data_IF_227793285423
#
_entry.id   IF_227793285423
#
_cell.length_a   1.000
_cell.length_b   1.000
_cell.length_c   1.000
_cell.angle_alpha   90.00
_cell.angle_beta   90.00
_cell.angle_gamma   90.00
#
_symmetry.space_group_name_H-M   'P 1'
#
loop_
_entity.id
_entity.type
_entity.pdbx_description
1 polymer ?
#
# COMPACT_ATOMS: atom_id res chain seq x y z
N UNK A 1 33.78 -16.59 25.50
CA UNK A 1 33.87 -15.86 24.87
C UNK A 1 32.72 -15.98 23.61
N UNK A 2 32.57 -17.14 22.78
CA UNK A 2 31.98 -17.70 21.64
C UNK A 2 30.02 -17.88 22.18
N UNK A 3 29.91 -17.60 22.74
CA UNK A 3 27.94 -17.27 23.36
C UNK A 3 27.45 -16.29 22.86
N UNK A 4 28.04 -15.01 22.24
CA UNK A 4 27.46 -13.61 21.74
C UNK A 4 27.39 -13.62 20.63
N UNK A 5 28.08 -14.23 19.59
CA UNK A 5 28.25 -13.79 18.09
C UNK A 5 26.94 -14.55 17.28
N UNK A 6 26.57 -15.62 18.03
CA UNK A 6 24.98 -16.44 17.35
C UNK A 6 24.17 -15.76 17.70
N UNK A 7 23.33 -14.45 18.81
CA UNK A 7 22.61 -13.88 18.45
C UNK A 7 22.53 -13.34 17.54
N UNK A 8 23.94 -12.39 17.34
CA UNK A 8 24.07 -11.08 16.74
C UNK A 8 23.22 -11.37 15.12
N UNK A 9 23.53 -12.03 14.42
CA UNK A 9 23.48 -12.83 13.41
C UNK A 9 21.43 -13.29 12.85
N UNK A 10 21.10 -13.60 14.05
CA UNK A 10 19.44 -13.66 13.80
C UNK A 10 18.77 -12.26 13.83
N UNK A 11 19.44 -11.38 14.15
CA UNK A 11 18.17 -10.00 13.90
C UNK A 11 18.46 -9.11 13.20
N UNK A 12 19.36 -9.65 12.36
CA UNK A 12 19.33 -9.02 10.51
C UNK A 12 18.24 -9.67 9.58
N UNK A 13 17.80 -10.35 9.82
CA UNK A 13 16.41 -11.42 8.85
C UNK A 13 14.88 -10.71 8.86
N UNK A 14 14.21 -10.12 10.14
CA UNK A 14 13.43 -9.68 10.04
C UNK A 14 12.53 -8.76 9.38
N UNK A 15 13.63 -8.16 7.96
CA UNK A 15 13.42 -6.75 7.93
C UNK A 15 13.11 -6.71 5.82
N UNK A 16 12.39 -8.00 5.15
CA UNK A 16 11.99 -7.86 4.03
C UNK A 16 10.82 -7.62 2.82
N UNK A 17 9.98 -7.59 4.32
CA UNK A 17 8.49 -7.40 3.79
C UNK A 17 8.58 -6.60 2.53
N UNK A 18 8.79 -6.65 1.59
CA UNK A 18 8.33 -6.73 0.22
C UNK A 18 6.49 -5.09 0.14
N UNK A 19 6.47 -4.02 0.68
CA UNK A 19 5.80 -3.21 0.36
C UNK A 19 4.44 -3.58 -0.81
N UNK A 20 3.86 -4.49 -0.93
CA UNK A 20 3.14 -4.60 -2.26
C UNK A 20 1.88 -3.30 -1.76
N UNK A 21 1.74 -2.28 -2.67
CA UNK A 21 0.58 -1.36 -2.72
C UNK A 21 -0.61 -2.33 -2.28
N UNK A 22 -1.00 -1.71 -1.34
CA UNK A 22 -2.94 -2.35 -1.20
C UNK A 22 -3.96 -2.52 -1.85
N UNK A 23 -3.82 -0.85 -1.83
CA UNK A 23 -4.77 -0.12 -2.82
C UNK A 23 -3.87 1.09 -3.98
N UNK A 24 -5.08 1.42 -5.31
CA UNK A 24 -4.59 2.53 -6.25
C UNK A 24 -5.38 3.56 -6.26
N UNK A 25 -4.99 4.75 -5.89
CA UNK A 25 -5.38 6.20 -5.78
C UNK A 25 -5.72 6.75 -7.23
N UNK A 26 -6.69 7.88 -7.22
CA UNK A 26 -7.18 8.31 -8.24
C UNK A 26 -6.95 9.87 -7.23
N UNK A 27 -5.66 10.52 -7.55
CA UNK A 27 -5.53 12.71 -6.91
C UNK A 27 -6.45 13.16 -8.00
N UNK A 28 -6.73 12.78 -8.56
CA UNK A 28 -8.02 13.96 -9.19
C UNK A 28 -9.22 13.94 -8.46
N UNK A 29 -9.82 12.51 -8.80
CA UNK A 29 -11.47 12.27 -7.56
C UNK A 29 -11.06 12.01 -6.32
N UNK A 30 -9.79 12.41 -5.77
CA UNK A 30 -9.83 11.53 -4.24
C UNK A 30 -10.30 10.13 -4.05
N UNK A 31 -10.25 9.13 -5.01
CA UNK A 31 -10.74 8.34 -4.84
C UNK A 31 -10.09 6.55 -4.78
N UNK A 32 -10.29 5.73 -3.52
CA UNK A 32 -9.27 4.90 -3.50
C UNK A 32 -10.11 3.19 -3.94
N UNK A 33 -9.22 2.42 -4.53
CA UNK A 33 -9.34 0.86 -5.20
C UNK A 33 -8.81 0.03 -5.19
N UNK A 34 -8.86 -1.16 -4.71
CA UNK A 34 -8.82 -2.56 -5.07
C UNK A 34 -8.19 -2.39 -6.29
N UNK A 35 -6.42 -3.42 -6.32
CA UNK A 35 -6.55 -3.29 -8.21
C UNK A 35 -7.84 -4.22 -8.78
N UNK A 36 -7.45 -4.18 -10.06
CA UNK A 36 -8.51 -5.04 -10.82
C UNK A 36 -9.97 -4.49 -10.75
N UNK A 37 -10.35 -3.23 -10.00
CA UNK A 37 -11.85 -2.63 -10.09
C UNK A 37 -11.83 -1.92 -11.67
N UNK A 38 -13.05 -1.75 -12.35
CA UNK A 38 -13.37 -1.37 -13.34
C UNK A 38 -13.10 0.19 -13.13
N UNK A 39 -13.18 1.03 -12.18
CA UNK A 39 -12.85 1.95 -12.28
C UNK A 39 -11.40 2.52 -12.06
N UNK A 40 -10.54 1.71 -11.37
CA UNK A 40 -8.90 2.17 -11.09
C UNK A 40 -8.16 1.75 -12.78
N UNK A 41 -9.16 0.69 -13.57
CA UNK A 41 -8.50 0.88 -14.67
C UNK A 41 -8.50 1.78 -15.62
N UNK A 42 -9.69 2.99 -15.00
CA UNK A 42 -9.92 3.93 -15.84
C UNK A 42 -9.15 5.51 -15.30
N UNK A 43 -8.33 4.90 -14.26
CA UNK A 43 -7.41 6.20 -13.65
C UNK A 43 -6.19 6.44 -14.99
N UNK A 44 -6.03 7.80 -15.13
CA UNK A 44 -4.99 8.35 -16.00
C UNK A 44 -3.77 7.82 -15.32
N UNK A 45 -2.99 7.77 -16.17
CA UNK A 45 -1.24 7.20 -15.58
C UNK A 45 -0.70 8.56 -14.91
N UNK A 46 -0.82 9.75 -15.01
CA UNK A 46 -0.88 11.16 -13.79
C UNK A 46 -1.62 11.39 -13.06
N UNK A 47 -2.38 10.37 -12.94
CA UNK A 47 -3.47 10.60 -11.59
C UNK A 47 -3.43 9.28 -10.62
N UNK A 48 -2.47 8.36 -11.12
CA UNK A 48 -2.57 6.93 -10.51
C UNK A 48 -1.28 7.37 -9.19
N UNK A 49 -1.94 6.94 -8.19
CA UNK A 49 -1.24 6.95 -6.75
C UNK A 49 -1.39 5.40 -6.12
N UNK A 50 0.14 4.93 -5.58
CA UNK A 50 -0.13 3.64 -5.25
C UNK A 50 -0.48 3.93 -3.50
N UNK A 51 -0.82 3.08 -2.76
CA UNK A 51 -1.47 3.49 -1.38
C UNK A 51 -1.25 2.13 -0.52
N UNK A 52 -0.19 2.09 0.47
CA UNK A 52 -0.30 1.33 1.16
C UNK A 52 -1.58 0.78 2.00
N UNK A 53 -2.07 1.55 2.85
CA UNK A 53 -3.05 1.03 3.94
C UNK A 53 -4.09 1.94 3.60
N UNK A 54 -5.55 1.42 3.77
CA UNK A 54 -6.73 1.95 4.16
C UNK A 54 -6.93 3.29 5.32
N UNK A 55 -6.27 3.29 6.23
CA UNK A 55 -6.47 4.38 7.35
C UNK A 55 -5.50 5.84 6.64
N UNK A 56 -4.09 5.25 5.92
CA UNK A 56 -3.35 5.79 5.18
C UNK A 56 -4.43 7.10 4.03
N UNK A 57 -4.46 6.30 3.14
CA UNK A 57 -5.72 6.60 2.32
C UNK A 57 -6.52 7.70 2.65
N UNK A 58 -7.41 7.50 3.56
CA UNK A 58 -8.51 8.15 4.50
C UNK A 58 -8.11 8.97 5.05
N UNK A 59 -6.63 9.21 5.80
CA UNK A 59 -5.91 10.03 6.04
C UNK A 59 -5.58 11.43 4.97
N UNK A 60 -5.12 11.12 3.88
CA UNK A 60 -4.71 11.75 2.97
C UNK A 60 -6.12 11.93 2.11
N UNK A 61 -7.15 11.68 2.50
CA UNK A 61 -8.17 12.41 2.27
C UNK A 61 -9.58 11.76 1.07
N UNK A 62 -8.53 11.12 0.95
CA UNK A 62 -9.54 10.09 -0.38
C UNK A 62 -10.17 8.81 0.11
N UNK A 63 -11.24 8.73 -0.54
CA UNK A 63 -12.93 7.83 -0.16
C UNK A 63 -12.51 6.23 -0.74
N UNK A 64 -13.24 5.62 -0.27
CA UNK A 64 -13.12 4.26 -0.65
C UNK A 64 -14.11 4.36 -2.09
N UNK A 65 -13.43 3.53 -3.02
CA UNK A 65 -14.88 3.34 -4.41
C UNK A 65 -15.97 2.54 -4.00
N UNK A 66 -17.24 3.33 -4.10
CA UNK A 66 -18.22 2.33 -4.23
C UNK A 66 -18.81 1.29 -4.72
N UNK A 67 -18.03 0.94 -5.63
CA UNK A 67 -18.14 -0.61 -6.67
C UNK A 67 -17.22 -1.57 -5.61
N UNK A 68 -15.95 -1.69 -5.43
CA UNK A 68 -14.81 -2.29 -5.40
C UNK A 68 -15.11 -2.20 -3.67
N UNK A 69 -15.27 -1.26 -3.00
CA UNK A 69 -15.54 -1.34 -1.71
C UNK A 69 -14.32 -1.60 -0.41
N UNK A 70 -13.41 -0.72 -1.15
CA UNK A 70 -12.01 -1.42 -0.28
C UNK A 70 -12.03 -0.64 0.95
#
# INVERSE_FOLDING_TARGET
MLRKITVLCCLLTLGLSALASAYVGNSNSMKFHYEGCRAEQKIRADHRVYLETRDEAIANGYKPCGICKP
#
